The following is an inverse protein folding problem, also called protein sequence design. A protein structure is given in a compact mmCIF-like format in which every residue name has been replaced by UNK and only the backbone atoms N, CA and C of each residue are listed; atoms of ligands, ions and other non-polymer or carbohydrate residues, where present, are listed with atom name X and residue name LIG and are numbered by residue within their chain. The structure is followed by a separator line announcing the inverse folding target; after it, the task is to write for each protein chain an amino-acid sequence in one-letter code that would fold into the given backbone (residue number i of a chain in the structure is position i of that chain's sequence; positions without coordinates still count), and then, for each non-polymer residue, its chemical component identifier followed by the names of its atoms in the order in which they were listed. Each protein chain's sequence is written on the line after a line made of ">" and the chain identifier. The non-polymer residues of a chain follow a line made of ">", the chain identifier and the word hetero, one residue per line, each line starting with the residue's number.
data_IF_492402942871
#
_entry.id   IF_492402942871
#
_cell.length_a   1.000
_cell.length_b   1.000
_cell.length_c   1.000
_cell.angle_alpha   90.00
_cell.angle_beta   90.00
_cell.angle_gamma   90.00
#
_symmetry.space_group_name_H-M   'P 1'
#
loop_
_entity.id
_entity.type
_entity.pdbx_description
1 polymer ?
#
# COMPACT_ATOMS: atom_id res chain seq x y z
N UNK A 1 33.12 -36.42 0.97
CA UNK A 1 32.16 -36.92 -0.17
C UNK A 1 31.07 -35.67 -0.68
N UNK A 2 31.07 -34.84 -2.17
CA UNK A 2 30.34 -33.93 -1.91
C UNK A 2 28.96 -34.53 -2.89
N UNK A 3 27.89 -33.72 -2.05
CA UNK A 3 26.82 -33.85 -2.97
C UNK A 3 26.15 -32.88 -2.80
N UNK A 4 25.94 -31.83 -4.31
CA UNK A 4 25.73 -31.00 -4.72
C UNK A 4 24.24 -30.22 -4.31
N UNK A 5 24.30 -28.82 -3.78
CA UNK A 5 23.23 -28.06 -3.32
C UNK A 5 21.99 -28.22 -4.52
N UNK A 6 20.71 -28.30 -4.00
CA UNK A 6 19.73 -28.05 -4.56
C UNK A 6 19.24 -26.42 -4.75
N UNK A 7 19.44 -26.34 -6.42
CA UNK A 7 19.25 -24.85 -6.47
C UNK A 7 17.91 -24.14 -6.19
N UNK A 8 17.75 -23.77 -5.91
CA UNK A 8 16.51 -22.71 -5.85
C UNK A 8 16.89 -21.71 -6.98
N UNK A 9 15.82 -22.38 -8.30
CA UNK A 9 15.84 -21.77 -9.03
C UNK A 9 15.11 -20.22 -9.08
N UNK A 10 16.18 -19.38 -8.53
CA UNK A 10 15.55 -17.77 -8.98
C UNK A 10 15.03 -17.45 -10.63
N UNK A 11 14.15 -17.55 -10.60
CA UNK A 11 13.06 -16.97 -11.93
C UNK A 11 13.45 -15.23 -12.17
N UNK A 12 14.19 -14.94 -11.44
CA UNK A 12 14.41 -13.26 -11.44
C UNK A 12 15.88 -13.21 -12.06
N UNK A 13 15.25 -13.74 -13.65
CA UNK A 13 16.37 -13.06 -14.94
C UNK A 13 16.18 -11.80 -15.57
N UNK A 14 16.08 -11.09 -15.08
CA UNK A 14 16.80 -9.94 -15.60
C UNK A 14 15.71 -8.46 -15.64
N UNK A 15 15.13 -7.51 -14.56
CA UNK A 15 14.82 -6.31 -14.38
C UNK A 15 16.03 -5.79 -15.15
N UNK A 16 15.93 -5.35 -16.56
CA UNK A 16 16.61 -4.30 -17.13
C UNK A 16 15.73 -2.97 -16.68
N UNK A 17 15.98 -1.66 -16.28
CA UNK A 17 15.98 -0.66 -15.63
C UNK A 17 15.62 0.21 -17.20
N UNK A 18 15.29 -0.28 -17.73
CA UNK A 18 14.19 0.36 -18.87
C UNK A 18 13.19 0.37 -19.28
N UNK A 19 12.11 1.43 -18.78
CA UNK A 19 10.56 1.49 -18.81
C UNK A 19 10.56 1.84 -20.54
N UNK A 20 10.20 1.04 -21.19
CA UNK A 20 9.79 1.35 -22.63
C UNK A 20 8.31 0.70 -22.61
N UNK A 21 7.17 1.65 -23.05
CA UNK A 21 6.18 1.03 -23.24
C UNK A 21 5.91 -0.54 -23.87
N UNK A 22 5.22 -1.38 -23.03
CA UNK A 22 5.08 -2.79 -23.40
C UNK A 22 4.31 -2.54 -24.87
N UNK A 23 5.01 -2.83 -26.31
CA UNK A 23 4.06 -2.87 -27.25
C UNK A 23 3.61 -4.20 -27.64
N UNK A 24 2.20 -4.08 -27.46
CA UNK A 24 1.92 -5.59 -27.50
C UNK A 24 2.06 -6.23 -29.33
N UNK A 25 2.89 -5.92 -30.14
CA UNK A 25 3.38 -6.84 -30.73
C UNK A 25 4.52 -7.79 -30.17
N UNK A 26 5.31 -7.47 -29.10
CA UNK A 26 6.33 -7.93 -28.63
C UNK A 26 6.11 -9.64 -27.77
N UNK A 27 4.51 -9.08 -27.03
CA UNK A 27 4.15 -10.52 -26.54
C UNK A 27 3.46 -11.87 -27.34
N UNK A 28 2.96 -11.19 -28.26
CA UNK A 28 2.68 -12.00 -29.54
C UNK A 28 4.28 -12.49 -30.49
N UNK A 29 5.10 -11.65 -30.52
CA UNK A 29 6.64 -11.89 -30.90
C UNK A 29 7.74 -13.12 -30.03
N UNK A 30 7.01 -12.75 -28.60
CA UNK A 30 7.59 -14.13 -28.05
C UNK A 30 7.33 -15.23 -27.98
N UNK A 31 5.92 -15.25 -27.70
CA UNK A 31 5.38 -16.34 -27.93
C UNK A 31 6.09 -17.31 -29.25
N UNK A 32 6.12 -16.82 -30.02
CA UNK A 32 6.57 -17.20 -31.49
C UNK A 32 7.73 -17.63 -31.43
N UNK A 33 8.94 -16.67 -31.14
CA UNK A 33 10.25 -17.16 -31.31
C UNK A 33 10.81 -18.26 -30.84
N UNK A 34 10.22 -19.54 -29.88
CA UNK A 34 10.64 -20.69 -29.59
C UNK A 34 10.32 -21.78 -29.73
N UNK A 35 10.82 -22.36 -31.16
CA UNK A 35 10.92 -23.26 -32.28
C UNK A 35 10.93 -23.78 -33.27
N UNK A 36 11.20 -23.83 -34.65
CA UNK A 36 11.55 -24.85 -35.45
C UNK A 36 10.02 -25.72 -36.03
N UNK A 37 10.04 -24.75 -37.28
CA UNK A 37 9.33 -25.21 -38.33
C UNK A 37 7.71 -26.33 -38.07
N UNK A 38 7.53 -26.93 -37.07
CA UNK A 38 6.42 -28.07 -37.12
C UNK A 38 5.08 -27.00 -36.17
N UNK A 39 5.87 -26.22 -35.55
CA UNK A 39 4.67 -25.32 -34.30
C UNK A 39 3.71 -24.04 -35.48
N UNK A 40 4.46 -23.66 -36.46
CA UNK A 40 3.81 -22.97 -37.18
C UNK A 40 2.42 -23.35 -38.16
N UNK A 41 2.05 -24.45 -37.96
CA UNK A 41 0.77 -25.09 -38.16
C UNK A 41 -0.12 -25.60 -37.51
N UNK A 42 0.53 -24.96 -35.86
CA UNK A 42 -0.75 -25.81 -34.99
C UNK A 42 -0.83 -23.90 -34.16
N UNK A 43 0.05 -23.40 -34.57
CA UNK A 43 -0.53 -22.16 -33.54
C UNK A 43 -1.12 -21.22 -35.13
N UNK A 44 -0.82 -21.32 -36.15
CA UNK A 44 -1.35 -20.89 -37.49
C UNK A 44 -3.27 -21.32 -37.49
N UNK A 45 -3.61 -22.48 -37.08
CA UNK A 45 -5.09 -23.40 -36.66
C UNK A 45 -4.98 -22.71 -35.49
N UNK A 46 -4.97 -22.31 -34.18
CA UNK A 46 -5.11 -21.89 -33.15
C UNK A 46 -6.01 -20.52 -33.24
N UNK A 47 -4.58 -19.57 -34.02
CA UNK A 47 -5.10 -18.37 -34.51
C UNK A 47 -6.48 -18.40 -35.24
N UNK A 48 -6.82 -19.31 -36.23
CA UNK A 48 -7.48 -18.98 -37.21
C UNK A 48 -8.83 -19.13 -36.11
N UNK A 49 -8.87 -20.27 -34.97
CA UNK A 49 -10.18 -20.75 -33.97
C UNK A 49 -10.16 -19.54 -33.64
N UNK A 50 -9.51 -18.85 -32.76
CA UNK A 50 -9.53 -17.73 -32.31
C UNK A 50 -10.12 -16.64 -32.75
N UNK A 51 -9.95 -16.58 -34.00
CA UNK A 51 -10.29 -15.09 -34.93
C UNK A 51 -11.55 -15.63 -35.80
N UNK A 52 -12.34 -16.71 -35.59
CA UNK A 52 -13.64 -17.18 -36.59
C UNK A 52 -14.32 -17.66 -35.49
N UNK A 53 -13.96 -18.64 -34.67
CA UNK A 53 -14.89 -18.90 -33.86
C UNK A 53 -15.63 -17.57 -32.82
N UNK A 54 -17.18 -17.50 -32.07
CA UNK A 54 -17.25 -17.31 -31.29
C UNK A 54 -16.88 -17.18 -29.88
N UNK A 55 -16.81 -16.21 -28.89
CA UNK A 55 -15.87 -15.87 -27.67
C UNK A 55 -16.17 -17.23 -27.09
N UNK A 56 -17.95 -17.02 -26.67
CA UNK A 56 -18.60 -17.96 -26.06
C UNK A 56 -18.68 -19.80 -26.38
N UNK A 57 -18.35 -20.35 -27.73
CA UNK A 57 -18.15 -21.60 -27.66
C UNK A 57 -16.11 -21.44 -27.68
N UNK A 58 -15.61 -20.96 -28.01
CA UNK A 58 -13.97 -20.97 -27.28
C UNK A 58 -13.97 -21.46 -26.10
N UNK A 59 -14.95 -20.39 -25.31
CA UNK A 59 -15.02 -20.61 -23.33
C UNK A 59 -15.46 -21.75 -22.62
N UNK A 60 -16.66 -22.32 -23.68
CA UNK A 60 -17.33 -23.64 -23.16
C UNK A 60 -16.72 -24.19 -23.53
N UNK A 61 -15.74 -24.23 -24.68
CA UNK A 61 -14.88 -25.16 -24.98
C UNK A 61 -13.26 -25.93 -24.06
N UNK A 62 -12.45 -24.63 -23.54
CA UNK A 62 -11.99 -24.28 -22.36
C UNK A 62 -12.14 -24.79 -20.84
N UNK A 63 -13.50 -24.40 -21.28
CA UNK A 63 -14.28 -24.85 -19.42
C UNK A 63 -14.40 -27.11 -19.49
N UNK A 64 -14.87 -27.26 -20.47
CA UNK A 64 -14.78 -28.61 -20.20
C UNK A 64 -13.53 -29.32 -20.94
N UNK A 65 -12.52 -28.64 -21.33
CA UNK A 65 -11.48 -29.56 -21.48
C UNK A 65 -10.02 -28.61 -20.92
N UNK A 66 -10.36 -27.90 -20.24
CA UNK A 66 -9.09 -27.16 -19.47
C UNK A 66 -7.62 -27.91 -18.91
N UNK A 67 -8.13 -29.04 -18.64
CA UNK A 67 -7.08 -30.26 -18.34
C UNK A 67 -5.87 -30.35 -19.64
N UNK A 68 -6.28 -30.96 -20.68
CA UNK A 68 -6.48 -31.35 -22.17
C UNK A 68 -5.46 -30.18 -23.01
N UNK A 69 -5.78 -29.09 -22.82
CA UNK A 69 -5.52 -27.86 -24.06
C UNK A 69 -3.96 -27.65 -23.68
N UNK A 70 -3.54 -27.36 -24.27
CA UNK A 70 -2.24 -26.85 -24.60
C UNK A 70 -2.30 -25.04 -23.90
N UNK A 71 -1.61 -25.36 -22.60
CA UNK A 71 -1.76 -23.56 -21.61
C UNK A 71 -1.44 -22.06 -23.09
N UNK A 72 -0.75 -22.46 -23.91
CA UNK A 72 -0.61 -21.44 -24.85
C UNK A 72 -1.89 -21.21 -25.20
N UNK A 73 -2.91 -21.82 -25.94
CA UNK A 73 -4.13 -21.41 -26.30
C UNK A 73 -5.21 -20.65 -25.62
N UNK A 74 -5.02 -21.00 -24.09
CA UNK A 74 -5.92 -20.55 -22.89
C UNK A 74 -4.98 -19.64 -22.62
N UNK A 75 -3.85 -19.37 -22.65
CA UNK A 75 -3.06 -17.81 -22.28
C UNK A 75 -3.68 -16.91 -23.10
N UNK A 76 -3.25 -17.41 -24.37
CA UNK A 76 -3.77 -16.48 -25.86
C UNK A 76 -5.50 -15.78 -25.70
N UNK A 77 -6.36 -16.69 -25.26
CA UNK A 77 -7.50 -16.45 -25.79
C UNK A 77 -7.59 -15.97 -24.14
N UNK A 78 -7.48 -16.01 -22.93
CA UNK A 78 -7.50 -14.77 -21.93
C UNK A 78 -7.05 -13.33 -22.41
N UNK A 79 -5.81 -13.48 -22.73
CA UNK A 79 -5.51 -11.56 -23.45
C UNK A 79 -6.55 -11.33 -24.49
N UNK A 80 -7.07 -11.91 -25.10
CA UNK A 80 -7.63 -11.77 -26.00
C UNK A 80 -9.21 -11.39 -25.05
N UNK A 81 -9.80 -12.13 -24.38
CA UNK A 81 -10.43 -11.12 -23.56
C UNK A 81 -10.56 -9.98 -22.88
N UNK A 82 -9.04 -10.03 -22.02
CA UNK A 82 -8.82 -8.73 -21.67
C UNK A 82 -8.81 -7.70 -22.56
N UNK A 83 -8.12 -7.61 -23.77
CA UNK A 83 -8.10 -6.86 -24.84
C UNK A 83 -9.64 -6.29 -25.21
N UNK A 84 -10.65 -7.37 -25.03
CA UNK A 84 -11.94 -6.68 -25.20
C UNK A 84 -13.22 -6.58 -23.66
N UNK A 85 -12.17 -5.81 -22.99
CA UNK A 85 -12.74 -5.60 -21.74
C UNK A 85 -13.57 -6.65 -20.92
N UNK A 86 -13.80 -7.71 -21.09
CA UNK A 86 -14.66 -8.90 -20.50
C UNK A 86 -13.43 -9.60 -19.43
N UNK A 87 -13.37 -8.81 -18.64
CA UNK A 87 -12.09 -8.91 -17.27
C UNK A 87 -12.93 -10.31 -16.52
N UNK A 88 -14.22 -10.06 -16.56
CA UNK A 88 -15.18 -11.35 -15.42
C UNK A 88 -14.42 -12.35 -16.26
N UNK A 89 -14.73 -12.80 -17.45
CA UNK A 89 -14.51 -13.94 -18.10
C UNK A 89 -13.47 -14.31 -18.10
N UNK A 90 -12.55 -13.78 -18.23
CA UNK A 90 -10.55 -14.23 -17.82
C UNK A 90 -10.50 -14.70 -16.64
N UNK A 91 -11.13 -13.31 -15.28
CA UNK A 91 -11.05 -14.06 -14.29
C UNK A 91 -11.62 -15.65 -14.17
N UNK A 92 -12.56 -15.72 -14.10
CA UNK A 92 -13.44 -17.35 -14.71
C UNK A 92 -12.39 -18.02 -15.01
N UNK A 93 -11.95 -18.01 -16.12
CA UNK A 93 -11.07 -18.86 -16.99
C UNK A 93 -9.79 -19.39 -16.18
N UNK A 94 -9.21 -18.21 -15.47
CA UNK A 94 -8.12 -17.96 -14.45
C UNK A 94 -8.07 -19.19 -13.60
N UNK A 95 -8.71 -18.82 -12.81
CA UNK A 95 -9.36 -19.56 -11.67
C UNK A 95 -9.81 -20.73 -11.93
N UNK A 96 -10.42 -21.51 -12.98
CA UNK A 96 -10.41 -22.97 -13.62
C UNK A 96 -9.34 -23.50 -14.40
N UNK A 97 -7.93 -22.44 -14.74
CA UNK A 97 -6.94 -22.89 -15.25
C UNK A 97 -6.08 -22.90 -14.32
N UNK A 98 -5.74 -22.29 -13.09
CA UNK A 98 -5.28 -22.39 -11.97
C UNK A 98 -5.13 -23.76 -11.25
N UNK A 99 -6.45 -24.47 -11.52
CA UNK A 99 -6.33 -25.93 -10.84
C UNK A 99 -5.94 -26.81 -11.37
N UNK A 100 -5.02 -26.51 -12.64
CA UNK A 100 -4.23 -27.82 -12.75
C UNK A 100 -2.63 -27.23 -12.34
N UNK A 101 -2.15 -27.72 -11.92
CA UNK A 101 -0.62 -27.71 -11.27
C UNK A 101 0.28 -27.57 -12.40
N UNK A 102 0.41 -28.20 -13.39
CA UNK A 102 1.28 -27.59 -14.66
C UNK A 102 0.80 -26.40 -15.40
N UNK A 103 -0.03 -25.47 -15.00
CA UNK A 103 -0.32 -24.36 -15.62
C UNK A 103 0.27 -22.74 -14.34
N UNK A 104 0.82 -21.65 -15.51
CA UNK A 104 1.17 -20.81 -14.52
C UNK A 104 0.87 -19.92 -15.44
N UNK A 105 0.17 -18.62 -14.49
CA UNK A 105 0.17 -17.52 -15.60
C UNK A 105 1.41 -16.58 -15.78
N UNK A 106 2.02 -16.47 -16.95
CA UNK A 106 3.16 -15.51 -17.40
C UNK A 106 2.96 -13.82 -16.76
N UNK A 107 4.13 -13.46 -16.67
CA UNK A 107 4.49 -12.37 -16.13
C UNK A 107 3.67 -11.17 -17.24
N UNK A 108 4.06 -11.10 -17.94
CA UNK A 108 3.24 -10.20 -18.91
C UNK A 108 1.74 -10.62 -19.10
N UNK A 109 1.15 -11.49 -18.95
CA UNK A 109 -0.10 -11.80 -18.61
C UNK A 109 -0.86 -11.18 -17.26
N UNK A 110 -0.05 -11.41 -16.08
CA UNK A 110 0.00 -10.74 -15.27
C UNK A 110 -0.07 -8.88 -15.11
N UNK A 111 0.94 -8.25 -15.90
CA UNK A 111 1.36 -7.20 -16.29
C UNK A 111 -0.71 -6.53 -16.96
N UNK A 112 -0.80 -7.28 -17.81
CA UNK A 112 -1.76 -6.90 -18.56
C UNK A 112 -3.33 -7.30 -17.80
N UNK A 113 -3.09 -8.05 -17.00
CA UNK A 113 -4.37 -8.51 -16.12
C UNK A 113 -4.49 -6.97 -15.35
N UNK A 114 -3.12 -6.81 -14.39
CA UNK A 114 -3.13 -5.94 -13.30
C UNK A 114 -3.88 -4.41 -14.22
N UNK A 115 -2.93 -3.87 -15.16
CA UNK A 115 -3.17 -2.77 -15.61
C UNK A 115 -4.80 -2.48 -16.10
N UNK A 116 -5.32 -3.73 -16.63
CA UNK A 116 -6.80 -3.65 -16.92
C UNK A 116 -8.07 -3.69 -15.69
N UNK A 117 -7.24 -4.29 -14.46
CA UNK A 117 -8.13 -4.15 -13.37
C UNK A 117 -7.99 -3.35 -12.68
N UNK A 118 -7.09 -2.29 -12.38
CA UNK A 118 -6.68 -0.93 -12.19
C UNK A 118 -7.77 0.36 -13.03
N UNK A 119 -7.21 -0.03 -14.14
CA UNK A 119 -7.79 1.41 -15.64
C UNK A 119 -9.19 0.73 -14.82
N UNK A 120 -10.28 -0.17 -14.70
CA UNK A 120 -11.83 -0.22 -14.84
C UNK A 120 -11.91 0.03 -13.38
N UNK A 121 -11.26 -0.11 -12.42
CA UNK A 121 -11.51 -0.43 -11.03
C UNK A 121 -12.07 -1.64 -10.65
N UNK A 122 -12.03 -2.63 -10.79
CA UNK A 122 -12.65 -3.16 -11.09
C UNK A 122 -12.48 -4.14 -9.70
N UNK A 123 -13.52 -4.12 -8.69
CA UNK A 123 -13.15 -5.05 -7.77
C UNK A 123 -12.84 -6.04 -7.42
N UNK A 124 -13.99 -7.35 -8.26
CA UNK A 124 -13.50 -9.09 -8.57
C UNK A 124 -12.43 -9.00 -9.15
N UNK A 125 -11.91 -8.11 -9.82
CA UNK A 125 -10.39 -8.47 -10.30
C UNK A 125 -8.85 -8.42 -9.51
N UNK A 126 -9.58 -6.92 -8.47
CA UNK A 126 -8.68 -6.95 -6.90
C UNK A 126 -8.52 -8.23 -6.53
N UNK A 127 -9.99 -8.76 -6.36
CA UNK A 127 -9.55 -9.61 -5.23
C UNK A 127 -8.81 -11.20 -5.58
N UNK A 128 -9.25 -11.40 -7.51
CA UNK A 128 -8.66 -12.16 -7.47
C UNK A 128 -6.99 -12.07 -7.39
N UNK A 129 -6.26 -10.76 -7.64
CA UNK A 129 -5.13 -10.14 -7.99
C UNK A 129 -4.88 -10.65 -6.88
N UNK A 130 -5.66 -10.48 -4.88
CA UNK A 130 -5.31 -10.43 -4.08
C UNK A 130 -4.85 -12.05 -3.26
N UNK A 131 -5.28 -12.62 -3.90
CA UNK A 131 -6.00 -13.80 -3.44
C UNK A 131 -4.74 -14.74 -4.15
N UNK A 132 -4.36 -14.44 -5.03
CA UNK A 132 -3.30 -15.47 -6.43
C UNK A 132 -2.00 -14.94 -5.93
N UNK A 133 -1.76 -13.71 -5.79
CA UNK A 133 -0.32 -12.38 -5.36
C UNK A 133 0.15 -12.30 -4.38
N UNK A 134 -1.05 -11.60 -3.54
CA UNK A 134 -0.51 -10.74 -2.50
C UNK A 134 -0.69 -11.37 -1.36
N UNK A 135 -1.63 -12.52 -1.13
CA UNK A 135 -1.83 -13.13 -0.14
C UNK A 135 -2.46 -15.09 -0.50
N UNK A 136 -1.96 -15.53 -0.75
CA UNK A 136 -2.17 -17.14 -1.28
C UNK A 136 -2.77 -17.99 -0.41
N UNK A 137 -4.12 -17.82 -0.74
CA UNK A 137 -4.91 -19.16 0.76
C UNK A 137 -4.12 -20.42 0.05
N UNK A 138 -3.82 -21.21 -1.06
CA UNK A 138 -3.13 -22.00 -1.42
C UNK A 138 -2.02 -22.41 -0.81
N UNK A 139 -1.13 -21.88 0.01
CA UNK A 139 -0.37 -21.39 0.70
C UNK A 139 -0.12 -22.06 2.18
N UNK A 140 -1.22 -21.71 2.50
CA UNK A 140 -1.81 -21.89 3.92
C UNK A 140 -2.70 -23.22 3.98
N UNK A 141 -2.94 -23.69 2.98
CA UNK A 141 -3.57 -24.89 2.88
C UNK A 141 -2.90 -26.07 3.30
N UNK A 142 -1.49 -26.07 2.32
CA UNK A 142 -0.52 -26.75 2.40
C UNK A 142 0.30 -26.85 3.48
N UNK A 143 1.00 -25.83 4.09
CA UNK A 143 1.73 -25.50 5.57
C UNK A 143 0.86 -25.80 6.57
N UNK A 144 0.92 -26.49 6.76
CA UNK A 144 0.82 -26.50 8.80
C UNK A 144 0.95 -25.62 9.32
N UNK A 145 0.24 -24.90 10.07
CA UNK A 145 0.21 -23.59 11.49
C UNK A 145 0.77 -22.95 12.01
N UNK A 146 2.09 -22.67 11.50
CA UNK A 146 4.06 -22.25 11.75
C UNK A 146 4.01 -21.47 10.81
N UNK A 147 3.94 -21.36 9.47
CA UNK A 147 3.94 -20.73 8.38
C UNK A 147 2.70 -18.95 8.95
N UNK A 148 3.19 -17.91 8.84
CA UNK A 148 2.42 -16.89 9.53
C UNK A 148 1.91 -16.19 7.74
N UNK A 149 3.24 -16.01 6.88
CA UNK A 149 3.33 -15.04 5.42
C UNK A 149 3.75 -16.46 4.45
N UNK A 150 3.10 -16.14 3.33
CA UNK A 150 2.69 -16.66 1.83
C UNK A 150 4.68 -16.47 1.54
N UNK A 151 5.22 -17.75 1.20
CA UNK A 151 6.99 -17.19 0.05
C UNK A 151 6.53 -17.37 -0.82
N UNK A 152 6.32 -18.24 -1.61
CA UNK A 152 5.69 -18.54 -2.84
C UNK A 152 4.98 -17.09 -3.77
N UNK A 153 5.98 -16.41 -4.31
CA UNK A 153 5.71 -15.18 -5.02
C UNK A 153 5.88 -15.20 -6.57
N UNK A 154 4.84 -15.57 -7.58
CA UNK A 154 5.54 -15.88 -8.95
C UNK A 154 5.84 -14.22 -9.41
N UNK A 155 4.73 -12.97 -9.17
CA UNK A 155 5.30 -12.03 -9.65
C UNK A 155 5.06 -10.90 -8.36
N UNK A 156 6.18 -10.07 -8.30
CA UNK A 156 6.12 -8.77 -7.69
C UNK A 156 5.23 -8.12 -8.45
N UNK A 157 4.03 -7.39 -7.68
CA UNK A 157 3.76 -6.13 -7.88
C UNK A 157 4.37 -4.69 -7.57
N UNK A 158 4.33 -4.20 -8.24
CA UNK A 158 4.75 -2.34 -8.67
C UNK A 158 4.54 -1.49 -7.27
N UNK A 159 4.49 -0.66 -6.83
CA UNK A 159 4.12 -0.13 -5.70
C UNK A 159 3.04 0.97 -6.58
N UNK A 160 3.20 1.64 -7.58
CA UNK A 160 1.91 2.18 -8.16
C UNK A 160 0.76 1.41 -8.28
N UNK A 161 0.72 -0.10 -8.30
CA UNK A 161 -0.25 -0.55 -9.22
C UNK A 161 -0.60 -1.30 -7.36
N UNK A 162 0.13 -1.52 -6.58
CA UNK A 162 -0.61 -1.58 -5.15
C UNK A 162 -1.06 -0.54 -4.69
N UNK A 163 -1.03 0.77 -4.97
CA UNK A 163 -1.95 2.06 -4.83
C UNK A 163 -2.91 2.37 -5.46
N UNK A 164 -2.79 1.76 -6.45
CA UNK A 164 -4.23 1.30 -7.27
C UNK A 164 -5.38 0.42 -6.88
N UNK A 165 -4.72 -0.79 -6.65
CA UNK A 165 -5.98 -1.94 -5.56
C UNK A 165 -5.73 -1.37 -4.69
N UNK A 166 -5.25 -0.77 -3.60
CA UNK A 166 -5.56 -0.16 -2.22
C UNK A 166 -6.37 0.79 -2.39
N UNK A 167 -6.58 1.36 -3.56
CA UNK A 167 -7.46 2.51 -3.68
C UNK A 167 -9.33 1.94 -4.36
N UNK A 168 -8.93 0.69 -4.95
CA UNK A 168 -10.48 -0.35 -5.20
C UNK A 168 -10.81 -1.04 -3.70
N UNK A 169 -10.12 -1.48 -2.98
CA UNK A 169 -10.64 -1.92 -1.45
C UNK A 169 -11.06 -1.22 -0.66
N UNK A 170 -10.19 0.42 -0.72
CA UNK A 170 -10.58 1.23 0.12
C UNK A 170 -12.63 2.00 -0.20
N UNK A 171 -12.33 2.13 -1.41
CA UNK A 171 -13.89 2.80 -2.38
C UNK A 171 -14.64 1.27 -2.19
N UNK A 172 -14.31 -0.06 -2.01
CA UNK A 172 -15.22 -0.83 -1.29
C UNK A 172 -15.69 -1.00 -0.18
N UNK A 173 -14.86 -0.46 0.91
CA UNK A 173 -15.01 -0.44 2.41
C UNK A 173 -14.75 -1.92 2.97
N UNK A 174 -13.56 -2.23 2.09
CA UNK A 174 -12.94 -3.86 2.45
C UNK A 174 -11.24 -3.25 3.13
N UNK A 175 -11.49 -2.79 4.22
CA UNK A 175 -9.89 -2.46 5.48
C UNK A 175 -9.03 -3.72 5.45
N UNK A 176 -9.88 -5.03 5.28
CA UNK A 176 -8.61 -6.48 5.49
C UNK A 176 -7.74 -6.67 4.42
N UNK A 177 -8.17 -6.55 3.33
CA UNK A 177 -7.43 -6.50 2.06
C UNK A 177 -6.60 -5.30 1.79
N UNK A 178 -6.89 -4.20 2.18
CA UNK A 178 -6.10 -3.09 2.14
C UNK A 178 -5.04 -3.28 3.28
N UNK A 179 -5.24 -3.86 4.53
CA UNK A 179 -3.94 -4.28 5.30
C UNK A 179 -3.13 -5.20 4.63
N UNK A 180 -3.67 -6.31 3.96
CA UNK A 180 -3.24 -6.99 3.03
C UNK A 180 -1.76 -6.73 1.85
N UNK A 181 -2.58 -5.49 1.47
CA UNK A 181 -1.75 -4.73 0.48
C UNK A 181 -0.75 -4.39 1.15
N UNK A 182 -0.96 -3.56 2.07
CA UNK A 182 0.07 -2.60 3.10
C UNK A 182 0.93 -3.84 3.83
N UNK A 183 1.06 -4.76 3.92
CA UNK A 183 2.07 -6.04 4.33
C UNK A 183 2.01 -6.37 3.86
N UNK A 184 2.06 -6.64 2.57
CA UNK A 184 2.92 -6.81 1.24
C UNK A 184 3.87 -5.78 0.83
N UNK A 185 3.08 -4.77 0.62
CA UNK A 185 4.12 -3.80 0.42
C UNK A 185 5.55 -3.70 1.44
N UNK A 186 4.99 -3.71 2.78
CA UNK A 186 5.42 -4.10 3.89
C UNK A 186 7.14 -4.98 3.78
N UNK A 187 7.15 -6.26 2.78
CA UNK A 187 7.59 -6.85 2.70
C UNK A 187 8.51 -6.82 1.17
N UNK A 188 7.76 -6.32 0.40
CA UNK A 188 8.72 -6.50 -0.82
C UNK A 188 9.73 -4.62 -1.57
N UNK A 189 8.79 -3.55 -0.93
CA UNK A 189 9.44 -2.13 -0.86
C UNK A 189 9.99 -2.00 -0.01
N UNK A 190 10.48 -0.59 -0.38
CA UNK A 190 11.05 0.54 0.47
C UNK A 190 10.50 1.40 0.88
N UNK A 191 10.31 1.42 2.21
CA UNK A 191 9.43 3.12 2.86
C UNK A 191 10.69 4.16 2.67
N UNK A 192 11.31 4.03 2.14
CA UNK A 192 12.10 5.41 2.21
C UNK A 192 12.35 5.54 0.63
N UNK A 193 12.62 4.63 -0.18
CA UNK A 193 12.59 4.60 -1.65
C UNK A 193 11.47 4.64 -2.57
N UNK A 194 9.87 3.77 -2.21
CA UNK A 194 8.75 4.15 -2.06
C UNK A 194 7.98 4.98 -1.60
N UNK A 195 8.56 6.14 -0.79
CA UNK A 195 8.07 7.24 0.26
C UNK A 195 6.62 7.43 -0.12
N UNK A 196 6.52 7.82 -1.08
CA UNK A 196 4.84 8.51 -1.97
C UNK A 196 3.95 7.30 -1.66
N UNK A 197 4.50 5.92 -2.15
CA UNK A 197 3.35 4.93 -2.11
C UNK A 197 3.52 3.93 -1.08
N UNK A 198 4.38 4.59 0.12
CA UNK A 198 3.82 3.81 1.49
C UNK A 198 2.73 5.49 2.30
N UNK A 199 2.91 6.40 2.13
CA UNK A 199 2.28 7.42 2.76
C UNK A 199 1.11 6.95 1.87
N UNK A 200 0.59 7.08 0.67
CA UNK A 200 -0.38 6.62 0.06
C UNK A 200 -1.22 5.27 0.50
N UNK A 201 -0.48 3.90 0.95
CA UNK A 201 -0.96 3.18 1.29
C UNK A 201 -1.14 3.35 2.59
N UNK A 202 -0.80 4.30 3.63
CA UNK A 202 -1.14 4.27 5.15
C UNK A 202 -2.27 5.19 5.13
N UNK A 203 -2.60 6.23 4.04
CA UNK A 203 -3.74 7.35 4.31
C UNK A 203 -5.13 6.29 3.63
N UNK A 204 -4.83 5.25 2.51
CA UNK A 204 -6.09 4.64 2.30
C UNK A 204 -6.28 3.41 3.24
N UNK A 205 -5.39 2.70 4.22
CA UNK A 205 -5.51 1.94 4.82
C UNK A 205 -6.76 2.75 6.43
N UNK A 206 -6.29 3.87 6.69
CA UNK A 206 -6.85 4.74 7.30
C UNK A 206 -8.25 4.75 6.87
N UNK A 207 -8.43 5.26 5.60
CA UNK A 207 -9.82 5.75 5.05
C UNK A 207 -10.76 4.63 4.44
N UNK A 208 -9.95 3.16 4.35
CA UNK A 208 -10.70 2.25 4.38
C UNK A 208 -11.45 1.37 5.52
N UNK A 209 -10.48 1.66 6.71
CA UNK A 209 -11.62 1.30 7.75
C UNK A 209 -12.27 2.71 8.08
N UNK A 210 -11.89 3.93 8.10
CA UNK A 210 -13.20 4.69 7.85
C UNK A 210 -14.40 4.67 7.51
N UNK A 211 -14.07 4.39 5.82
CA UNK A 211 -15.41 3.75 5.41
C UNK A 211 -16.18 2.33 5.80
N UNK A 212 -15.30 1.25 6.65
CA UNK A 212 -16.40 0.58 6.97
C UNK A 212 -16.74 0.92 8.60
N UNK A 213 -16.72 2.40 9.08
CA UNK A 213 -17.17 2.77 9.92
C UNK A 213 -16.68 2.31 11.84
N UNK A 214 -15.76 1.54 11.19
CA UNK A 214 -14.63 1.46 12.74
C UNK A 214 -13.90 2.62 12.90
N UNK A 215 -14.38 3.09 13.96
CA UNK A 215 -13.64 4.31 14.73
C UNK A 215 -12.65 4.04 15.52
N UNK A 216 -12.49 2.37 15.87
CA UNK A 216 -11.50 2.33 16.66
C UNK A 216 -9.94 1.90 16.08
N UNK A 217 -10.43 0.85 14.66
CA UNK A 217 -9.76 0.64 13.74
C UNK A 217 -8.94 1.75 13.19
N UNK A 218 -9.58 2.64 12.91
CA UNK A 218 -9.47 3.70 11.89
C UNK A 218 -8.42 4.74 12.65
N UNK A 219 -8.41 4.86 14.00
CA UNK A 219 -7.45 5.54 15.05
C UNK A 219 -6.27 4.99 15.17
N UNK A 220 -6.20 3.49 15.39
CA UNK A 220 -5.07 2.77 15.44
C UNK A 220 -4.13 2.98 14.40
N UNK A 221 -5.21 2.81 13.04
CA UNK A 221 -3.97 3.64 11.76
C UNK A 221 -3.49 4.48 11.22
N UNK A 222 -4.83 5.66 11.65
CA UNK A 222 -4.26 7.05 11.65
C UNK A 222 -3.21 7.30 12.94
N UNK A 223 -2.96 6.66 13.66
CA UNK A 223 -1.88 6.74 15.04
C UNK A 223 -0.75 6.19 14.18
N UNK A 224 -0.74 5.04 13.28
CA UNK A 224 0.52 4.54 12.79
C UNK A 224 0.83 5.45 11.82
N UNK A 225 0.23 6.59 10.81
CA UNK A 225 0.33 6.85 9.63
C UNK A 225 1.13 8.44 10.27
N UNK A 226 0.46 9.00 11.53
CA UNK A 226 1.18 9.92 12.22
C UNK A 226 2.81 9.41 12.51
N UNK A 227 2.46 8.78 13.66
CA UNK A 227 4.23 8.09 13.70
C UNK A 227 5.07 7.94 12.82
N UNK A 228 4.69 7.36 11.11
CA UNK A 228 5.05 7.29 9.94
C UNK A 228 5.45 9.16 9.48
N UNK A 229 4.85 9.63 9.31
CA UNK A 229 4.76 11.31 9.46
C UNK A 229 5.44 12.04 10.28
N UNK A 230 6.23 13.16 10.01
CA UNK A 230 7.26 14.21 10.24
C UNK A 230 6.40 15.08 11.69
N UNK A 231 5.26 15.06 11.61
CA UNK A 231 4.16 15.75 12.20
C UNK A 231 4.59 17.26 12.91
N UNK A 232 4.67 17.49 13.72
CA UNK A 232 5.02 19.05 14.53
C UNK A 232 6.75 18.67 15.09
N UNK A 233 7.18 17.97 14.87
CA UNK A 233 8.79 17.41 15.22
C UNK A 233 9.99 18.17 14.97
N UNK A 234 11.30 17.96 15.56
CA UNK A 234 12.68 18.70 15.14
C UNK A 234 12.58 17.84 13.72
N UNK A 235 13.61 18.96 12.66
CA UNK A 235 14.39 18.33 11.96
C UNK A 235 15.75 17.39 12.22
N UNK A 236 15.71 17.47 13.03
CA UNK A 236 17.49 17.34 13.17
C UNK A 236 18.17 15.57 13.19
N UNK A 237 17.30 14.69 12.05
CA UNK A 237 18.26 13.56 12.43
C UNK A 237 17.68 12.91 11.08
N UNK A 238 16.89 13.23 9.39
CA UNK A 238 16.78 13.34 8.89
C UNK A 238 17.69 12.73 7.98
N UNK A 239 18.58 13.05 7.92
CA UNK A 239 19.83 12.95 6.85
C UNK A 239 20.32 11.65 6.76
N UNK A 240 20.42 10.95 7.64
CA UNK A 240 20.95 10.18 8.26
C UNK A 240 19.89 8.30 7.29
N UNK A 241 18.54 8.19 7.17
CA UNK A 241 18.29 7.43 6.42
C UNK A 241 18.15 7.51 4.86
N UNK A 242 18.12 8.27 4.17
CA UNK A 242 18.81 8.25 2.89
C UNK A 242 20.23 7.51 2.98
N UNK A 243 20.95 7.85 3.50
CA UNK A 243 22.53 7.62 3.21
C UNK A 243 22.60 5.96 4.07
N UNK A 244 21.99 5.29 4.46
CA UNK A 244 21.55 3.61 4.95
C UNK A 244 20.46 2.86 4.08
N UNK A 245 19.78 3.27 3.38
CA UNK A 245 18.83 3.17 2.72
C UNK A 245 19.79 2.71 1.11
N UNK A 246 20.85 3.65 0.99
CA UNK A 246 21.34 3.76 -0.58
C UNK A 246 22.65 2.75 -0.18
N UNK A 247 22.77 2.33 1.16
CA UNK A 247 23.81 1.18 1.31
C UNK A 247 23.10 -0.18 1.35
N UNK A 248 21.97 -0.37 1.71
CA UNK A 248 21.66 -1.41 1.91
C UNK A 248 20.81 -1.73 0.12
N UNK A 249 20.18 -0.69 -0.62
CA UNK A 249 19.87 -0.83 -1.80
C UNK A 249 20.81 -1.32 -3.22
N UNK A 250 22.59 -0.74 -3.01
CA UNK A 250 22.99 -1.20 -3.46
C UNK A 250 23.57 -2.43 -2.98
N UNK A 251 24.35 -2.87 -1.63
CA UNK A 251 24.18 -3.75 -1.18
C UNK A 251 23.21 -5.38 -1.88
N UNK A 252 22.03 -5.15 -1.88
CA UNK A 252 21.02 -5.96 -2.50
C UNK A 252 21.61 -6.34 -3.82
N UNK A 253 21.33 -5.24 -4.45
CA UNK A 253 21.55 -5.28 -6.29
C UNK A 253 22.88 -6.01 -6.38
N UNK A 254 24.30 -5.61 -5.66
CA UNK A 254 25.05 -6.52 -5.58
C UNK A 254 24.95 -8.20 -5.48
N UNK A 255 24.57 -8.12 -4.30
CA UNK A 255 23.93 -9.99 -4.12
C UNK A 255 23.10 -10.46 -5.09
N UNK A 256 22.38 -9.72 -5.53
CA UNK A 256 21.51 -10.27 -6.79
C UNK A 256 22.35 -10.51 -8.20
N UNK A 257 23.08 -9.45 -8.32
CA UNK A 257 24.05 -9.75 -9.51
C UNK A 257 25.39 -10.85 -9.58
N UNK A 258 25.62 -10.86 -7.99
CA UNK A 258 26.38 -12.14 -8.53
C UNK A 258 25.67 -13.40 -7.77
N UNK A 259 24.96 -13.45 -7.12
CA UNK A 259 23.97 -14.55 -7.67
C UNK A 259 24.70 -15.43 -5.77
N UNK A 260 25.34 -14.70 -4.72
CA UNK A 260 25.72 -15.44 -3.64
C UNK A 260 25.10 -14.58 -2.59
N UNK A 261 23.79 -15.56 -1.93
CA UNK A 261 23.18 -15.32 -0.86
C UNK A 261 24.01 -15.84 0.33
N UNK A 262 25.17 -14.68 0.45
CA UNK A 262 25.78 -14.30 1.58
C UNK A 262 25.20 -13.49 2.79
N UNK A 263 24.38 -14.18 3.52
CA UNK A 263 23.26 -13.87 4.72
C UNK A 263 24.04 -13.60 5.76
N UNK A 264 25.60 -13.02 5.73
CA UNK A 264 26.41 -12.78 7.06
C UNK A 264 25.45 -11.46 7.84
N UNK A 265 24.14 -11.87 8.31
CA UNK A 265 23.09 -10.96 9.11
C UNK A 265 22.85 -11.89 10.42
N UNK A 266 23.34 -11.85 11.18
CA UNK A 266 23.58 -12.51 12.32
C UNK A 266 22.86 -11.45 13.78
N UNK A 267 21.08 -11.81 13.72
CA UNK A 267 20.20 -10.35 14.22
C UNK A 267 20.98 -10.11 15.63
N UNK A 268 20.87 -8.89 16.23
CA UNK A 268 21.79 -9.18 17.64
C UNK A 268 20.50 -9.09 18.57
N UNK A 269 18.98 -9.48 18.28
CA UNK A 269 17.77 -9.88 19.16
C UNK A 269 17.48 -11.21 18.96
N UNK A 270 16.96 -11.51 19.85
CA UNK A 270 16.69 -13.14 20.05
C UNK A 270 15.85 -13.25 19.13
N UNK A 271 16.16 -14.45 18.42
CA UNK A 271 14.99 -14.89 17.32
C UNK A 271 13.95 -15.43 18.62
N UNK A 272 12.59 -15.41 18.10
CA UNK A 272 11.62 -16.36 17.97
C UNK A 272 11.97 -17.63 18.00
N UNK A 273 11.97 -18.31 19.24
CA UNK A 273 11.87 -19.80 19.54
C UNK A 273 10.95 -20.78 18.88
N UNK A 274 10.40 -20.23 18.39
CA UNK A 274 9.31 -20.85 17.13
C UNK A 274 10.00 -21.16 15.95
N UNK A 275 10.70 -19.57 15.68
CA UNK A 275 11.54 -19.50 14.27
C UNK A 275 12.67 -20.41 14.16
N UNK A 276 13.38 -20.92 15.57
CA UNK A 276 14.70 -21.53 15.17
C UNK A 276 13.88 -22.57 15.48
N UNK A 277 13.37 -23.62 16.03
CA UNK A 277 12.62 -24.39 15.98
C UNK A 277 12.24 -25.19 14.79
N UNK A 278 11.82 -24.28 13.99
CA UNK A 278 11.41 -24.53 12.33
C UNK A 278 12.20 -24.62 11.85
N UNK A 279 13.41 -23.90 11.45
CA UNK A 279 14.59 -23.86 11.16
C UNK A 279 15.60 -25.57 10.88
N UNK A 280 15.54 -25.62 12.11
CA UNK A 280 15.86 -27.19 12.69
C UNK A 280 15.47 -28.28 12.43
N UNK A 281 13.96 -28.02 12.42
CA UNK A 281 12.93 -29.40 11.92
C UNK A 281 13.05 -29.42 10.55
N UNK A 282 13.03 -28.30 9.41
CA UNK A 282 12.71 -28.40 7.85
C UNK A 282 13.86 -28.73 7.76
N UNK A 283 15.12 -28.05 8.27
CA UNK A 283 16.41 -28.33 7.57
C UNK A 283 16.76 -27.56 6.77
N UNK A 284 15.88 -25.79 6.70
CA UNK A 284 15.87 -24.58 6.04
C UNK A 284 16.57 -23.83 6.80
N UNK A 285 17.10 -22.53 5.74
CA UNK A 285 17.79 -21.48 6.74
C UNK A 285 16.58 -20.96 7.51
N UNK A 286 17.29 -20.12 8.90
CA UNK A 286 16.36 -19.60 9.89
C UNK A 286 15.86 -18.60 8.47
N UNK A 287 14.73 -18.66 7.71
CA UNK A 287 14.07 -17.74 7.20
C UNK A 287 13.50 -16.93 7.84
N UNK A 288 13.70 -15.60 8.20
CA UNK A 288 12.95 -14.75 9.05
C UNK A 288 11.72 -13.76 7.82
N UNK A 289 10.65 -14.31 7.81
CA UNK A 289 10.00 -13.51 6.68
C UNK A 289 9.61 -11.77 7.26
N UNK A 290 9.85 -11.69 9.10
CA UNK A 290 9.67 -10.41 10.06
C UNK A 290 10.91 -9.93 9.79
N UNK A 291 12.31 -9.94 9.12
CA UNK A 291 13.04 -9.13 8.37
C UNK A 291 12.00 -7.98 7.75
N UNK A 292 11.38 -6.90 8.69
CA UNK A 292 11.07 -5.51 8.18
C UNK A 292 12.48 -5.41 7.29
N UNK A 293 12.42 -5.67 6.10
CA UNK A 293 13.93 -5.95 5.03
C UNK A 293 14.05 -3.65 4.91
N UNK A 294 13.35 -3.58 5.56
CA UNK A 294 13.17 -2.22 4.74
C UNK A 294 12.66 -1.27 6.76
N UNK A 295 13.07 -1.79 7.48
CA UNK A 295 12.93 -0.66 9.05
C UNK A 295 14.36 -0.45 9.24
N UNK A 296 15.00 0.42 8.80
CA UNK A 296 16.31 1.50 8.84
C UNK A 296 16.15 1.22 10.73
N UNK A 297 16.98 0.64 11.18
CA UNK A 297 17.27 0.61 12.44
C UNK A 297 17.79 2.21 12.84
N UNK A 298 16.81 2.94 13.59
CA UNK A 298 17.11 3.94 14.25
C UNK A 298 17.41 3.94 15.83
N UNK A 299 18.52 4.28 16.34
CA UNK A 299 18.76 4.23 17.59
C UNK A 299 17.24 4.80 18.47
N UNK A 300 16.93 4.23 19.12
CA UNK A 300 15.92 4.73 20.28
C UNK A 300 14.43 5.55 20.27
N UNK A 301 14.95 6.38 19.04
CA UNK A 301 13.72 7.23 18.93
C UNK A 301 12.97 7.03 17.55
N UNK A 302 11.74 6.94 17.58
CA UNK A 302 11.24 6.50 16.09
C UNK A 302 11.03 7.97 15.09
N UNK A 303 12.03 7.85 14.40
CA UNK A 303 12.26 8.80 13.39
C UNK A 303 10.98 9.04 11.99
N UNK A 304 10.53 10.20 11.36
CA UNK A 304 9.53 10.05 10.64
C UNK A 304 10.22 9.27 9.42
N UNK A 305 9.45 8.55 8.58
CA UNK A 305 10.21 8.08 7.40
C UNK A 305 9.37 9.17 6.05
N UNK A 306 7.85 9.39 6.40
CA UNK A 306 7.25 10.49 5.72
C UNK A 306 7.88 11.98 5.96
N UNK A 307 8.23 12.71 5.21
CA UNK A 307 8.89 13.83 5.05
C UNK A 307 7.42 15.09 5.42
N UNK A 308 6.41 14.64 4.41
CA UNK A 308 5.30 15.42 4.51
C UNK A 308 4.08 15.55 5.86
N UNK A 309 3.61 16.44 5.96
CA UNK A 309 2.63 16.64 7.64
C UNK A 309 1.20 15.77 6.90
N UNK A 310 0.74 15.20 7.86
CA UNK A 310 -0.94 14.73 7.10
C UNK A 310 -1.54 15.89 6.57
N UNK A 311 -2.21 15.86 5.57
CA UNK A 311 -3.17 17.14 5.21
C UNK A 311 -4.58 16.61 5.52
N UNK A 312 -5.61 17.69 5.95
CA UNK A 312 -6.94 17.26 6.10
C UNK A 312 -7.63 16.49 4.76
N UNK A 313 -7.00 17.22 3.53
CA UNK A 313 -7.72 16.42 2.41
C UNK A 313 -7.51 15.03 2.05
N UNK A 314 -6.19 14.83 2.27
CA UNK A 314 -5.97 12.91 2.47
C UNK A 314 -6.75 12.12 3.30
N UNK A 315 -7.77 12.34 4.30
CA UNK A 315 -8.09 12.02 5.21
C UNK A 315 -9.54 12.58 5.18
N UNK A 316 -10.55 12.68 3.96
CA UNK A 316 -11.96 13.17 3.95
C UNK A 316 -12.57 12.35 4.87
N UNK A 317 -13.21 10.84 4.38
CA UNK A 317 -14.10 9.57 5.20
C UNK A 317 -13.31 9.73 6.66
N UNK A 318 -12.35 9.76 7.09
CA UNK A 318 -11.70 9.81 8.52
C UNK A 318 -12.19 10.99 9.49
N UNK A 319 -12.18 12.40 8.62
CA UNK A 319 -12.67 13.94 9.26
C UNK A 319 -14.03 13.55 9.25
N UNK A 320 -15.31 13.07 8.42
CA UNK A 320 -16.31 12.58 8.36
C UNK A 320 -16.46 11.60 9.65
N UNK A 321 -16.03 10.74 10.07
CA UNK A 321 -16.17 9.46 10.92
C UNK A 321 -15.57 10.14 12.21
N UNK A 322 -14.93 11.14 12.67
CA UNK A 322 -14.49 11.92 13.50
C UNK A 322 -15.30 12.94 14.07
N UNK A 323 -16.15 13.58 12.68
CA UNK A 323 -17.15 14.48 13.01
C UNK A 323 -18.37 14.23 13.73
N UNK A 324 -18.96 12.62 12.90
CA UNK A 324 -20.25 12.07 13.15
C UNK A 324 -19.87 11.76 14.80
N UNK A 325 -18.79 11.05 15.32
CA UNK A 325 -18.41 10.86 16.62
C UNK A 325 -18.68 12.01 17.76
N UNK A 326 -17.94 12.97 17.39
CA UNK A 326 -18.19 14.09 18.09
C UNK A 326 -19.51 14.58 18.92
N UNK A 327 -20.31 15.04 17.19
CA UNK A 327 -21.91 14.75 17.20
C UNK A 327 -22.23 14.12 18.16
N UNK A 328 -22.75 12.78 17.72
CA UNK A 328 -23.27 11.46 18.19
C UNK A 328 -23.09 11.57 20.35
N UNK A 329 -21.79 11.84 20.50
CA UNK A 329 -21.38 11.79 21.78
C UNK A 329 -21.18 12.97 22.57
N UNK A 330 -21.73 13.91 21.86
CA UNK A 330 -22.08 15.40 22.19
C UNK A 330 -20.95 15.74 23.00
N UNK A 331 -19.55 15.34 22.34
CA UNK A 331 -18.03 15.69 22.86
C UNK A 331 -17.85 17.22 22.67
N UNK A 332 -18.23 17.84 22.88
CA UNK A 332 -17.99 19.95 22.70
C UNK A 332 -17.27 19.94 23.67
N UNK A 333 -16.86 19.28 25.18
CA UNK A 333 -15.50 20.00 26.15
C UNK A 333 -14.22 19.14 25.48
N UNK A 334 -13.34 20.30 25.33
CA UNK A 334 -12.28 20.46 25.22
C UNK A 334 -11.85 19.45 25.79
N UNK A 335 -11.83 19.14 27.29
CA UNK A 335 -10.82 18.36 27.95
C UNK A 335 -11.26 16.97 27.45
N UNK A 336 -11.77 16.33 27.38
CA UNK A 336 -12.59 15.42 26.68
C UNK A 336 -11.97 14.86 25.30
N UNK A 337 -11.70 15.83 24.28
CA UNK A 337 -11.20 15.82 23.25
C UNK A 337 -9.52 15.66 23.21
N UNK A 338 -9.28 16.45 24.61
CA UNK A 338 -7.33 16.56 24.56
C UNK A 338 -7.16 15.17 25.18
N UNK A 339 -8.43 14.35 26.19
CA UNK A 339 -7.98 12.91 26.41
C UNK A 339 -7.78 11.93 25.23
N UNK A 340 -9.02 12.26 24.13
CA UNK A 340 -8.74 11.51 23.11
C UNK A 340 -7.47 11.65 22.27
N UNK A 341 -7.14 12.84 22.43
CA UNK A 341 -5.39 13.52 21.49
C UNK A 341 -4.65 12.39 22.12
N UNK A 342 -4.39 12.36 23.48
CA UNK A 342 -3.57 11.81 24.17
C UNK A 342 -3.41 10.60 24.25
N UNK A 343 -4.58 9.96 24.10
CA UNK A 343 -4.76 8.52 23.99
C UNK A 343 -4.17 8.01 22.72
N UNK A 344 -4.07 8.57 21.42
CA UNK A 344 -3.84 8.36 20.20
C UNK A 344 -2.83 8.97 19.44
N UNK A 345 -2.49 9.97 19.47
CA UNK A 345 -2.36 10.54 18.97
C UNK A 345 -2.27 12.59 18.68
N UNK A 346 -0.70 13.59 19.23
CA UNK A 346 -1.22 14.94 18.51
C UNK A 346 -1.64 15.50 18.28
N UNK A 347 -1.30 14.85 16.66
CA UNK A 347 -1.62 15.11 15.37
C UNK A 347 -3.47 15.20 14.99
N UNK A 348 -4.01 14.20 15.75
CA UNK A 348 -5.42 14.14 15.83
C UNK A 348 -5.99 15.43 15.93
N UNK A 349 -5.76 16.64 16.32
CA UNK A 349 -6.08 17.68 16.37
C UNK A 349 -6.55 18.84 15.16
N UNK A 350 -5.78 18.13 14.20
CA UNK A 350 -6.06 18.87 12.74
C UNK A 350 -7.22 18.27 12.55
N UNK A 351 -8.23 17.09 12.86
CA UNK A 351 -9.07 16.38 12.61
C UNK A 351 -10.64 16.92 13.60
N UNK A 352 -10.07 17.21 14.68
CA UNK A 352 -11.38 17.20 15.89
C UNK A 352 -11.16 19.29 15.74
N UNK A 353 -10.14 19.97 15.61
CA UNK A 353 -10.62 21.20 14.87
C UNK A 353 -11.27 21.61 13.92
N UNK A 354 -11.07 20.72 12.53
CA UNK A 354 -11.76 20.49 11.70
C UNK A 354 -13.26 20.06 12.08
N UNK A 355 -13.61 19.09 12.44
CA UNK A 355 -14.79 18.61 13.02
C UNK A 355 -15.55 19.96 13.51
N UNK A 356 -15.28 20.20 15.00
CA UNK A 356 -15.24 21.09 15.47
C UNK A 356 -15.79 22.70 14.60
N UNK A 357 -15.39 23.35 13.38
CA UNK A 357 -15.62 24.50 12.97
C UNK A 357 -16.66 23.73 12.36
N UNK A 358 -16.94 22.13 11.90
CA UNK A 358 -18.04 22.19 10.83
C UNK A 358 -19.08 22.04 11.83
N UNK A 359 -19.26 21.40 12.93
CA UNK A 359 -20.24 21.76 13.76
C UNK A 359 -20.35 23.16 14.77
N UNK A 360 -19.68 23.96 14.23
CA UNK A 360 -19.96 25.76 14.56
C UNK A 360 -19.56 25.71 16.12
N UNK A 361 -18.45 25.12 16.74
CA UNK A 361 -18.17 25.08 17.78
C UNK A 361 -16.65 25.74 18.13
N UNK A 362 -16.58 26.75 17.24
CA UNK A 362 -14.94 27.66 17.07
C UNK A 362 -14.63 28.03 18.19
N UNK A 363 -15.22 27.93 19.41
CA UNK A 363 -14.72 28.62 20.83
C UNK A 363 -13.97 27.23 21.48
N UNK A 364 -14.71 26.14 20.91
CA UNK A 364 -14.24 24.86 21.57
C UNK A 364 -13.30 24.24 20.70
N UNK A 365 -13.07 24.69 19.45
CA UNK A 365 -11.74 24.71 18.75
C UNK A 365 -10.66 25.15 18.67
N UNK A 366 -11.16 26.48 19.35
CA UNK A 366 -9.63 27.62 19.84
C UNK A 366 -9.45 26.92 21.27
N UNK A 367 -9.91 26.65 22.32
CA UNK A 367 -9.76 25.86 23.32
C UNK A 367 -8.78 24.42 23.47
N UNK A 368 -9.03 23.83 22.15
CA UNK A 368 -7.84 22.81 21.73
C UNK A 368 -6.62 22.76 21.15
N UNK A 369 -7.03 24.04 20.04
CA UNK A 369 -6.26 24.91 19.60
C UNK A 369 -4.96 25.12 20.97
N UNK A 370 -5.45 26.21 21.43
CA UNK A 370 -4.45 26.31 23.13
C UNK A 370 -3.65 25.48 23.80
N UNK A 371 -4.78 24.28 23.93
CA UNK A 371 -3.97 23.28 24.83
C UNK A 371 -2.49 22.68 24.21
N UNK A 372 -2.18 22.91 23.00
CA UNK A 372 -1.04 22.82 22.23
C UNK A 372 -0.19 24.18 22.01
N UNK A 373 -0.28 24.76 22.81
CA UNK A 373 1.03 25.89 23.27
C UNK A 373 2.44 25.44 22.91
N UNK A 374 2.07 24.07 23.63
CA UNK A 374 3.99 23.30 23.70
C UNK A 374 4.83 23.32 22.34
N UNK A 375 4.11 23.11 21.54
CA UNK A 375 4.53 23.16 20.00
C UNK A 375 4.89 24.44 19.29
N UNK A 376 4.43 25.83 19.76
CA UNK A 376 5.52 27.47 19.74
C UNK A 376 4.94 27.19 17.94
N UNK A 377 5.63 28.03 17.65
CA UNK A 377 5.65 28.59 16.23
C UNK A 377 4.91 27.62 15.35
N UNK A 378 5.41 26.10 15.16
CA UNK A 378 4.92 25.15 14.51
C UNK A 378 2.96 25.21 14.01
N UNK A 379 3.00 25.68 15.56
CA UNK A 379 1.24 24.89 15.48
C UNK A 379 0.69 26.11 14.63
N UNK A 380 1.24 27.47 14.38
CA UNK A 380 1.25 28.23 13.29
C UNK A 380 0.90 27.81 12.07
N UNK A 381 1.28 26.36 11.59
CA UNK A 381 2.14 26.39 10.12
C UNK A 381 1.08 24.61 10.04
N UNK A 382 0.42 23.99 11.57
CA UNK A 382 -0.79 23.23 11.03
C UNK A 382 -1.74 23.44 10.62
N UNK A 383 -2.33 22.51 9.83
CA UNK A 383 -3.59 22.18 8.62
C UNK A 383 -4.93 23.03 9.44
N UNK A 384 -4.72 22.32 11.02
CA UNK A 384 -6.12 22.24 12.70
C UNK A 384 -5.92 24.38 12.32
N UNK A 385 -4.72 24.65 12.08
CA UNK A 385 -3.97 26.36 13.03
C UNK A 385 -5.45 26.87 11.33
N UNK A 386 -4.49 26.65 10.48
CA UNK A 386 -5.21 27.35 9.31
C UNK A 386 -7.00 27.33 8.96
N UNK A 387 -7.10 25.75 9.79
CA UNK A 387 -8.99 25.86 9.15
C UNK A 387 -9.42 26.63 9.90
N UNK A 388 -9.19 26.75 11.54
CA UNK A 388 -9.85 27.32 12.45
C UNK A 388 -9.72 29.01 12.03
N UNK A 389 -8.56 29.51 11.47
CA UNK A 389 -8.57 31.29 10.77
C UNK A 389 -9.40 31.40 9.60
N UNK A 390 -9.48 29.96 9.06
CA UNK A 390 -10.32 30.00 7.76
C UNK A 390 -12.09 30.26 8.13
N UNK A 391 -12.12 29.72 8.86
CA UNK A 391 -13.16 29.15 9.20
C UNK A 391 -14.77 30.06 9.92
N UNK A 392 -13.42 30.76 10.67
CA UNK A 392 -13.62 32.13 11.28
C UNK A 392 -13.87 33.55 10.43
N UNK A 393 -13.21 32.95 9.01
CA UNK A 393 -13.39 34.59 7.92
C UNK A 393 -14.81 34.96 8.02
N UNK A 394 -14.66 36.20 7.10
CA UNK A 394 -16.01 37.10 7.13
C UNK A 394 -17.76 36.78 7.93
N UNK A 395 -17.38 35.72 8.86
CA UNK A 395 -18.48 36.13 9.67
C UNK A 395 -18.06 37.16 11.08
N UNK A 396 -19.72 38.05 11.29
CA UNK A 396 -19.10 39.21 11.67
C UNK A 396 -19.28 38.54 13.38
N UNK A 397 -20.06 37.28 13.82
CA UNK A 397 -20.63 37.03 14.80
C UNK A 397 -19.10 36.15 15.62
N UNK A 398 -18.22 36.12 14.94
CA UNK A 398 -16.76 35.49 15.17
C UNK A 398 -15.82 36.25 15.22
N UNK A 399 -16.05 37.77 14.93
CA UNK A 399 -14.72 38.82 15.46
C UNK A 399 -14.05 39.20 16.35
N UNK A 400 -14.42 38.60 17.87
CA UNK A 400 -13.75 38.62 18.84
C UNK A 400 -12.93 37.20 18.71
N UNK A 401 -13.60 36.31 18.52
CA UNK A 401 -12.76 35.17 18.57
C UNK A 401 -11.86 35.33 18.12
N UNK A 402 -11.76 35.72 16.51
CA UNK A 402 -10.86 35.60 15.32
C UNK A 402 -9.75 37.23 15.89
N UNK A 403 -9.87 38.22 16.90
CA UNK A 403 -9.38 39.00 17.32
C UNK A 403 -8.34 38.20 18.00
N UNK A 404 -9.18 36.98 19.08
CA UNK A 404 -7.75 36.33 20.00
C UNK A 404 -7.62 35.43 19.37
N UNK A 405 -7.84 34.63 18.19
CA UNK A 405 -6.88 33.60 17.17
C UNK A 405 -6.00 34.49 16.96
N UNK A 406 -5.66 35.97 16.44
CA UNK A 406 -4.72 36.48 15.47
C UNK A 406 -3.88 37.07 17.05
N UNK A 407 -4.39 37.20 18.06
CA UNK A 407 -3.29 37.53 19.30
C UNK A 407 -2.57 36.23 20.06
N UNK A 408 -3.09 35.53 19.87
CA UNK A 408 -2.63 33.81 20.12
C UNK A 408 -1.55 33.45 18.83
N UNK A 409 -1.67 33.72 17.51
CA UNK A 409 -0.65 33.44 16.73
C UNK A 409 0.73 35.01 16.68
N UNK A 410 0.19 36.17 17.16
CA UNK A 410 1.44 37.17 17.64
C UNK A 410 2.28 36.51 18.40
N UNK A 411 1.54 35.90 19.43
CA UNK A 411 2.26 35.28 20.59
C UNK A 411 3.43 34.38 20.59
N UNK A 412 2.71 33.67 19.58
CA UNK A 412 3.64 32.27 19.46
C UNK A 412 4.83 33.02 18.61
N UNK A 413 4.50 33.69 17.19
CA UNK A 413 5.52 33.54 16.56
C UNK A 413 6.49 34.77 16.57
N UNK A 414 6.22 35.57 17.87
CA UNK A 414 7.24 36.68 18.19
C UNK A 414 6.90 37.73 17.10
N UNK A 415 6.19 38.09 16.63
CA UNK A 415 6.08 39.23 15.44
C UNK A 415 6.47 38.96 14.41
N UNK A 416 7.05 37.55 13.96
CA UNK A 416 7.68 36.85 12.11
C UNK A 416 5.81 37.08 11.97
N UNK A 417 5.80 37.10 10.47
CA UNK A 417 5.05 36.81 9.65
C UNK A 417 5.14 35.49 9.12
N UNK A 418 4.05 34.52 8.97
CA UNK A 418 4.05 33.54 8.29
C UNK A 418 3.61 33.44 6.77
N UNK A 419 4.08 33.50 5.84
CA UNK A 419 3.50 33.29 4.26
C UNK A 419 1.94 32.93 4.73
N UNK A 420 1.74 31.81 4.33
CA UNK A 420 0.78 30.86 5.08
C UNK A 420 -0.99 31.56 5.80
N UNK A 421 0.22 32.19 6.43
CA UNK A 421 -1.28 33.06 7.35
C UNK A 421 -1.26 34.11 6.84
N UNK A 422 -0.28 35.24 6.29
CA UNK A 422 -0.45 35.98 5.68
C UNK A 422 -1.03 36.76 4.60
N UNK A 423 -2.22 35.47 4.30
CA UNK A 423 -3.03 36.12 3.15
C UNK A 423 -4.72 36.45 4.17
N UNK A 424 -4.51 35.95 5.26
CA UNK A 424 -5.69 36.21 6.41
C UNK A 424 -5.75 37.01 7.54
N UNK A 425 -4.14 37.49 7.46
CA UNK A 425 -4.54 38.96 8.33
C UNK A 425 -4.47 39.86 8.06
#
# INVERSE_FOLDING_TARGET
>A
MIYTRGRIRSSLRHLSQRFSKPNGATFCRLLATETSNHATSIDTKLECILKTEPSSKVFQFLVKNHARVDPRFSLTFTYNLLQQNNIQAAISLQHLLLTNDSYQIPNELWSVFLDKVCFESNYYGAMFVFHELIDNHLFYDEVSFAVQDNDEIPFIISPTILVHLGKIFTNNGDPKRMEGVLRYFRRFHSFVQDQVSYQSLLVLNVEANAESGDLNQALIEFRNLAYASRGLTRKSLLEILPRRADKFSRWRSANIKSNQYRLDFVPDYPLDIHQQLLSQICESGIYNPVIQYNVYPSSSQINPIIQEPIALADLPRFQTLITEYIEKEGIYDYHKLIQLMNSNHHSLHIFIIAALCDLEKHESAFAVLESLNFYGQRLCKSPGFITLLESTQNKPEFNTLRSDILKYYRRLNKGHVNYPVAGYI
#
